data_IF_440185653511
#
_entry.id   IF_440185653511
#
_cell.length_a   1.000
_cell.length_b   1.000
_cell.length_c   1.000
_cell.angle_alpha   90.00
_cell.angle_beta   90.00
_cell.angle_gamma   90.00
#
_symmetry.space_group_name_H-M   'P 1'
#
loop_
_entity.id
_entity.type
_entity.pdbx_description
1 polymer ?
#
# COMPACT_ATOMS: atom_id res chain seq x y z
N UNK A 1 22.77 -12.11 -0.62
CA UNK A 1 23.36 -11.49 -2.78
C UNK A 1 24.26 -11.86 -3.12
N UNK A 2 25.84 -11.65 -2.42
CA UNK A 2 27.22 -12.27 -2.92
C UNK A 2 26.80 -13.31 -4.07
N UNK A 3 26.30 -14.40 -3.17
CA UNK A 3 26.77 -15.81 -3.62
C UNK A 3 26.36 -15.68 -5.04
N UNK A 4 24.88 -15.53 -5.94
CA UNK A 4 24.39 -15.37 -6.41
C UNK A 4 25.60 -14.77 -7.81
N UNK A 5 26.15 -13.76 -7.75
CA UNK A 5 26.95 -12.98 -9.01
C UNK A 5 27.88 -13.51 -9.11
N UNK A 6 28.45 -14.21 -8.56
CA UNK A 6 29.71 -15.45 -8.93
C UNK A 6 29.31 -16.39 -9.72
N UNK A 7 27.36 -17.05 -9.71
CA UNK A 7 27.63 -17.62 -10.28
C UNK A 7 27.42 -17.66 -12.03
N UNK A 8 27.03 -16.37 -11.73
CA UNK A 8 26.66 -16.43 -14.00
C UNK A 8 27.88 -15.78 -14.22
N UNK A 9 28.59 -15.17 -13.76
CA UNK A 9 30.46 -14.90 -14.26
C UNK A 9 31.42 -16.47 -14.44
N UNK A 10 30.97 -17.07 -13.20
CA UNK A 10 31.65 -18.54 -13.57
C UNK A 10 31.22 -19.20 -14.32
N UNK A 11 29.49 -19.48 -14.50
CA UNK A 11 29.19 -19.95 -15.48
C UNK A 11 29.95 -19.47 -17.15
N UNK A 12 30.05 -18.06 -17.77
CA UNK A 12 30.28 -17.47 -18.70
C UNK A 12 32.13 -18.18 -18.48
N UNK A 13 32.86 -17.81 -17.39
CA UNK A 13 33.74 -18.22 -18.04
C UNK A 13 34.53 -19.80 -17.61
N UNK A 14 33.41 -20.76 -17.01
CA UNK A 14 33.69 -21.83 -17.26
C UNK A 14 33.27 -22.21 -18.43
N UNK A 15 32.23 -21.60 -19.41
CA UNK A 15 31.84 -21.69 -20.99
C UNK A 15 32.52 -21.57 -21.60
N UNK A 16 33.67 -20.26 -21.34
CA UNK A 16 34.85 -19.83 -22.38
C UNK A 16 35.93 -20.90 -22.04
N UNK A 17 36.11 -21.57 -20.53
CA UNK A 17 37.01 -22.37 -20.70
C UNK A 17 37.10 -23.86 -21.59
N UNK A 18 35.40 -24.26 -21.65
CA UNK A 18 35.44 -25.47 -21.63
C UNK A 18 35.58 -25.68 -23.25
N UNK A 19 34.98 -24.42 -24.35
CA UNK A 19 35.03 -24.67 -25.36
C UNK A 19 36.87 -23.94 -25.81
N UNK A 20 37.30 -23.51 -24.95
CA UNK A 20 38.94 -23.58 -25.42
C UNK A 20 39.80 -24.73 -24.88
N UNK A 21 39.03 -25.30 -24.43
CA UNK A 21 39.28 -27.45 -23.91
C UNK A 21 39.24 -27.67 -24.90
N UNK A 22 38.04 -27.46 -25.41
CA UNK A 22 37.29 -28.58 -26.32
C UNK A 22 37.73 -28.24 -28.17
N UNK A 23 38.40 -27.03 -28.07
CA UNK A 23 38.98 -26.54 -29.59
C UNK A 23 40.68 -27.22 -29.48
N UNK A 24 41.05 -27.34 -28.34
CA UNK A 24 42.69 -27.63 -27.96
C UNK A 24 42.79 -29.31 -28.13
N UNK A 25 41.33 -30.20 -27.51
CA UNK A 25 40.79 -31.39 -27.95
C UNK A 25 40.95 -31.70 -29.26
N UNK A 26 40.27 -31.28 -30.09
CA UNK A 26 39.69 -30.79 -31.44
C UNK A 26 41.33 -30.99 -32.36
N UNK A 27 41.93 -29.48 -32.17
CA UNK A 27 43.21 -29.86 -32.52
C UNK A 27 43.98 -30.91 -32.57
N UNK A 28 44.59 -31.36 -31.04
CA UNK A 28 45.45 -32.08 -30.94
C UNK A 28 44.73 -33.97 -31.67
N UNK A 29 43.73 -33.94 -31.53
CA UNK A 29 42.87 -35.23 -31.64
C UNK A 29 43.08 -35.38 -33.80
N UNK A 30 42.68 -33.97 -34.69
CA UNK A 30 42.64 -34.17 -36.06
C UNK A 30 44.30 -34.15 -36.39
N UNK A 31 45.48 -33.55 -35.49
CA UNK A 31 47.05 -33.48 -35.80
C UNK A 31 47.34 -35.29 -35.49
N UNK A 32 46.67 -35.86 -34.31
CA UNK A 32 47.04 -36.87 -33.87
C UNK A 32 46.32 -38.25 -35.11
N UNK A 33 45.05 -38.08 -35.48
CA UNK A 33 44.37 -38.72 -36.83
C UNK A 33 45.23 -38.79 -38.15
N UNK A 34 45.73 -37.38 -38.07
CA UNK A 34 46.38 -37.47 -39.19
C UNK A 34 47.48 -38.09 -39.63
N UNK A 35 48.27 -37.71 -38.43
CA UNK A 35 49.97 -38.70 -38.17
C UNK A 35 49.28 -39.82 -38.34
N UNK A 36 48.53 -40.49 -37.83
CA UNK A 36 48.06 -42.07 -37.93
C UNK A 36 47.51 -42.78 -38.92
N UNK A 37 47.21 -42.05 -40.05
CA UNK A 37 46.46 -42.07 -41.05
C UNK A 37 48.00 -42.21 -42.22
N UNK A 38 48.68 -41.29 -42.34
CA UNK A 38 50.17 -40.98 -42.62
C UNK A 38 49.27 -40.30 -43.94
N UNK A 39 48.61 -39.56 -44.21
CA UNK A 39 47.70 -38.34 -44.96
C UNK A 39 48.49 -37.10 -44.93
N UNK A 40 49.12 -37.54 -44.83
CA UNK A 40 50.91 -36.09 -44.99
C UNK A 40 51.09 -36.31 -46.27
N UNK A 41 51.23 -37.70 -46.44
CA UNK A 41 51.97 -38.12 -48.06
C UNK A 41 51.19 -38.80 -49.01
N UNK A 42 49.71 -38.46 -48.78
CA UNK A 42 48.85 -38.70 -49.62
C UNK A 42 47.87 -37.61 -50.65
N UNK A 43 48.25 -36.25 -49.96
CA UNK A 43 48.54 -34.99 -50.58
C UNK A 43 50.02 -34.35 -50.91
N UNK A 44 50.10 -34.77 -51.91
CA UNK A 44 51.28 -34.14 -52.90
C UNK A 44 51.26 -33.11 -53.32
N UNK A 45 50.35 -32.06 -52.42
CA UNK A 45 50.70 -30.34 -52.63
C UNK A 45 51.21 -30.23 -51.20
N UNK A 46 52.14 -29.20 -51.24
CA UNK A 46 52.54 -28.59 -50.02
C UNK A 46 51.34 -27.59 -49.72
N UNK A 47 50.73 -28.42 -49.07
CA UNK A 47 50.14 -27.65 -48.25
C UNK A 47 50.47 -27.82 -46.99
N UNK A 48 51.61 -27.07 -46.86
CA UNK A 48 52.27 -26.61 -45.28
C UNK A 48 51.49 -26.35 -44.53
N UNK A 49 51.90 -26.96 -43.12
CA UNK A 49 50.74 -26.46 -41.75
C UNK A 49 50.43 -25.14 -41.46
N UNK A 50 50.77 -24.27 -42.61
CA UNK A 50 50.45 -23.14 -42.47
C UNK A 50 48.82 -23.24 -43.25
N UNK A 51 48.47 -23.80 -43.96
CA UNK A 51 46.66 -23.99 -44.35
C UNK A 51 46.12 -24.61 -43.14
N UNK A 52 46.57 -25.68 -42.61
CA UNK A 52 46.17 -26.26 -41.06
C UNK A 52 45.49 -24.85 -40.34
N UNK A 53 46.85 -24.35 -39.85
CA UNK A 53 46.81 -23.19 -38.73
C UNK A 53 45.90 -22.13 -39.24
N UNK A 54 45.40 -21.70 -40.75
CA UNK A 54 44.55 -20.71 -40.76
C UNK A 54 43.11 -21.55 -40.60
N UNK A 55 42.95 -22.27 -40.91
CA UNK A 55 41.44 -23.49 -40.96
C UNK A 55 41.33 -23.28 -39.46
N UNK A 56 42.23 -23.72 -38.69
CA UNK A 56 41.69 -23.72 -36.95
C UNK A 56 41.38 -22.25 -36.82
N UNK A 57 42.23 -21.20 -37.06
CA UNK A 57 41.79 -19.81 -37.04
C UNK A 57 40.44 -19.63 -37.26
N UNK A 58 40.13 -19.76 -38.55
CA UNK A 58 38.90 -19.62 -39.11
C UNK A 58 37.74 -20.05 -38.13
N UNK A 59 38.28 -21.55 -37.72
CA UNK A 59 36.54 -22.04 -36.99
C UNK A 59 36.95 -21.34 -35.35
N UNK A 60 37.87 -21.42 -34.87
CA UNK A 60 37.56 -20.68 -33.67
C UNK A 60 37.55 -18.85 -33.68
N UNK A 61 37.85 -18.29 -34.88
CA UNK A 61 36.99 -17.01 -34.77
C UNK A 61 35.56 -16.85 -34.97
N UNK A 62 35.07 -18.45 -35.87
CA UNK A 62 33.69 -18.78 -36.20
C UNK A 62 33.16 -19.20 -34.90
N UNK A 63 33.44 -19.78 -34.15
CA UNK A 63 33.13 -20.11 -32.79
C UNK A 63 33.01 -19.35 -31.62
N UNK A 64 34.09 -18.22 -31.74
CA UNK A 64 34.00 -17.07 -31.01
C UNK A 64 33.09 -16.29 -31.04
N UNK A 65 32.75 -16.11 -32.41
CA UNK A 65 31.39 -15.11 -32.73
C UNK A 65 30.26 -15.75 -32.68
N UNK A 66 30.00 -16.93 -32.32
CA UNK A 66 28.78 -17.78 -32.24
C UNK A 66 28.79 -17.35 -30.67
N UNK A 67 30.02 -17.83 -29.75
CA UNK A 67 29.93 -17.62 -28.52
C UNK A 67 29.57 -15.62 -27.71
N UNK A 68 29.85 -15.41 -28.57
CA UNK A 68 29.63 -13.39 -28.49
C UNK A 68 28.31 -13.07 -28.83
N UNK A 69 28.12 -14.06 -30.04
CA UNK A 69 26.34 -13.27 -30.06
C UNK A 69 25.21 -14.10 -29.36
N UNK A 70 25.76 -15.28 -28.74
CA UNK A 70 25.34 -15.66 -27.71
C UNK A 70 24.91 -15.00 -26.23
N UNK A 71 26.23 -14.57 -25.59
CA UNK A 71 26.26 -13.84 -24.43
C UNK A 71 25.76 -12.80 -25.03
N UNK A 72 25.67 -11.99 -25.93
CA UNK A 72 25.28 -10.54 -26.10
C UNK A 72 23.59 -10.91 -25.39
N UNK A 73 23.18 -11.99 -26.69
CA UNK A 73 21.51 -12.14 -26.59
C UNK A 73 20.55 -12.37 -24.84
N UNK A 74 21.66 -13.34 -24.41
CA UNK A 74 21.23 -14.02 -23.28
C UNK A 74 21.77 -13.26 -21.90
N UNK A 75 22.97 -12.49 -22.00
CA UNK A 75 23.00 -12.02 -20.73
C UNK A 75 23.05 -10.31 -20.93
N UNK A 76 23.02 -9.62 -21.92
CA UNK A 76 23.86 -8.49 -22.12
C UNK A 76 22.51 -7.38 -22.37
N UNK A 77 21.81 -8.47 -23.27
CA UNK A 77 20.81 -7.56 -23.94
C UNK A 77 19.38 -7.11 -23.03
N UNK A 78 18.76 -8.14 -22.06
CA UNK A 78 18.18 -8.15 -21.27
C UNK A 78 18.50 -6.95 -19.72
N UNK A 79 19.93 -6.93 -19.65
CA UNK A 79 19.92 -5.73 -18.55
C UNK A 79 20.11 -4.75 -19.43
N UNK A 80 20.53 -4.34 -20.75
CA UNK A 80 20.10 -3.09 -20.85
C UNK A 80 18.72 -2.81 -21.59
N UNK A 81 17.56 -3.71 -21.52
CA UNK A 81 16.31 -3.34 -21.42
C UNK A 81 16.04 -3.27 -19.80
N UNK A 82 16.70 -3.81 -18.89
CA UNK A 82 16.23 -2.81 -17.69
C UNK A 82 16.77 -1.87 -17.58
N UNK A 83 17.74 -1.62 -18.02
CA UNK A 83 18.34 -0.73 -17.66
C UNK A 83 17.47 0.96 -18.30
N UNK A 84 16.89 0.48 -19.67
CA UNK A 84 16.05 1.43 -20.54
C UNK A 84 14.65 1.51 -19.73
N UNK A 85 14.49 0.21 -18.84
CA UNK A 85 12.74 0.36 -18.29
C UNK A 85 13.25 1.26 -17.09
N UNK A 86 14.27 0.75 -16.69
CA UNK A 86 14.82 1.74 -14.80
C UNK A 86 14.59 3.05 -15.15
N UNK A 87 15.13 3.41 -16.15
CA UNK A 87 15.45 5.13 -16.40
C UNK A 87 14.29 5.38 -16.91
N UNK A 88 12.79 4.97 -17.55
CA UNK A 88 11.36 5.53 -17.42
C UNK A 88 10.47 5.21 -16.47
N UNK A 89 10.87 4.53 -15.65
CA UNK A 89 10.41 5.02 -14.21
C UNK A 89 11.10 5.55 -13.28
N UNK A 90 12.20 6.03 -13.63
CA UNK A 90 13.11 7.07 -12.79
C UNK A 90 12.26 8.93 -13.36
N UNK A 91 11.94 8.48 -14.83
CA UNK A 91 11.13 9.72 -15.32
C UNK A 91 9.52 9.89 -14.85
N UNK A 92 9.10 8.83 -14.28
CA UNK A 92 7.76 8.95 -13.72
C UNK A 92 6.93 7.79 -14.50
N UNK A 93 7.08 6.74 -15.42
CA UNK A 93 6.36 6.38 -16.21
C UNK A 93 6.27 5.15 -15.20
N UNK A 94 5.23 4.58 -15.03
CA UNK A 94 5.01 3.65 -14.07
C UNK A 94 4.59 2.61 -14.78
N UNK A 95 3.86 2.65 -16.10
CA UNK A 95 3.31 1.55 -16.99
C UNK A 95 4.33 0.69 -17.57
N UNK A 96 5.35 0.80 -17.13
CA UNK A 96 6.45 -0.14 -18.07
C UNK A 96 6.84 -1.00 -17.60
N UNK A 97 6.40 -2.46 -18.66
CA UNK A 97 6.79 -3.50 -18.07
C UNK A 97 7.61 -4.83 -19.10
N UNK A 98 8.78 -4.88 -18.18
CA UNK A 98 9.71 -5.97 -19.36
C UNK A 98 8.71 -7.74 -18.62
N UNK A 99 9.26 -8.20 -20.70
CA UNK A 99 9.02 -9.56 -20.80
C UNK A 99 10.08 -10.20 -20.46
N UNK A 100 9.72 -11.01 -19.49
CA UNK A 100 10.12 -12.13 -18.60
C UNK A 100 9.89 -13.57 -18.94
N UNK A 101 11.02 -13.76 -19.62
CA UNK A 101 11.02 -14.85 -20.18
C UNK A 101 10.85 -16.55 -19.64
N UNK A 102 10.16 -17.19 -20.10
CA UNK A 102 9.32 -19.07 -19.22
C UNK A 102 10.77 -19.60 -18.65
N UNK A 103 11.94 -18.92 -18.43
CA UNK A 103 13.11 -20.01 -18.07
C UNK A 103 13.16 -19.64 -16.87
N UNK A 104 13.33 -20.48 -15.85
CA UNK A 104 14.18 -19.78 -14.60
C UNK A 104 15.45 -19.63 -14.79
N UNK A 105 15.76 -18.85 -14.65
CA UNK A 105 17.30 -18.19 -14.94
C UNK A 105 17.30 -16.83 -13.50
N UNK A 106 18.41 -16.38 -13.16
CA UNK A 106 18.66 -15.46 -12.39
C UNK A 106 17.99 -13.69 -13.18
N UNK A 107 18.10 -14.23 -14.40
CA UNK A 107 17.93 -13.29 -15.12
C UNK A 107 16.25 -12.93 -14.97
N UNK A 108 15.82 -14.08 -14.77
CA UNK A 108 14.24 -13.88 -14.89
C UNK A 108 13.62 -13.65 -13.19
N UNK A 109 14.12 -13.93 -12.73
CA UNK A 109 14.40 -13.53 -11.14
C UNK A 109 14.15 -12.04 -11.28
N UNK A 110 15.48 -11.76 -11.47
CA UNK A 110 15.59 -10.19 -11.41
C UNK A 110 14.72 -9.46 -12.03
N UNK A 111 13.93 -9.57 -13.58
CA UNK A 111 12.92 -9.11 -14.50
C UNK A 111 11.78 -9.23 -13.86
N UNK A 112 11.44 -9.84 -13.20
CA UNK A 112 10.00 -10.48 -12.41
C UNK A 112 9.96 -9.41 -11.42
N UNK A 113 11.66 -9.63 -10.47
CA UNK A 113 11.49 -8.63 -8.78
C UNK A 113 11.01 -7.17 -9.64
N UNK A 114 11.84 -7.15 -10.91
CA UNK A 114 11.66 -5.44 -11.15
C UNK A 114 10.36 -4.77 -12.13
N UNK A 115 9.59 -6.18 -12.68
CA UNK A 115 7.80 -5.75 -12.59
C UNK A 115 7.24 -5.71 -11.65
N UNK A 116 7.09 -6.17 -10.52
CA UNK A 116 6.40 -6.39 -9.10
C UNK A 116 7.06 -5.09 -8.61
N UNK A 117 8.04 -4.43 -8.32
CA UNK A 117 8.63 -3.50 -8.16
C UNK A 117 7.88 -1.51 -8.38
N UNK A 118 7.62 -1.85 -9.93
CA UNK A 118 6.75 -1.33 -10.89
C UNK A 118 5.35 -1.03 -10.26
N UNK A 119 4.66 -2.45 -10.58
CA UNK A 119 3.16 -2.51 -9.94
C UNK A 119 3.25 -1.45 -8.62
N UNK A 120 3.90 -2.26 -7.92
CA UNK A 120 4.23 -1.16 -6.53
C UNK A 120 3.90 -0.07 -6.46
N UNK A 121 4.77 0.75 -7.15
CA UNK A 121 4.97 2.11 -7.80
C UNK A 121 3.79 2.70 -8.25
N UNK A 122 3.77 2.18 -9.09
CA UNK A 122 2.32 2.60 -9.74
C UNK A 122 0.95 2.31 -9.12
N UNK A 123 0.85 1.63 -8.08
CA UNK A 123 -0.17 1.36 -7.65
C UNK A 123 -0.36 2.64 -6.18
N UNK A 124 0.75 2.66 -5.21
CA UNK A 124 1.21 3.62 -4.63
C UNK A 124 0.71 5.00 -5.35
N UNK A 125 1.70 5.35 -6.58
CA UNK A 125 1.05 6.88 -7.24
C UNK A 125 -0.32 7.26 -7.56
N UNK A 126 -1.15 6.06 -8.06
CA UNK A 126 -2.55 5.96 -8.37
C UNK A 126 -3.05 6.36 -6.98
N UNK A 127 -2.94 5.56 -6.24
CA UNK A 127 -3.91 5.95 -4.56
C UNK A 127 -3.29 7.53 -3.96
N UNK A 128 -2.07 8.19 -4.46
CA UNK A 128 -1.32 9.14 -4.29
C UNK A 128 -2.37 10.11 -4.93
N UNK A 129 -2.46 10.27 -6.77
CA UNK A 129 -3.21 10.55 -7.64
C UNK A 129 -4.85 10.63 -7.46
N UNK A 130 -5.41 9.98 -7.15
CA UNK A 130 -7.03 9.81 -6.55
C UNK A 130 -6.88 10.48 -4.73
N UNK A 131 -6.02 10.05 -4.25
CA UNK A 131 -6.36 11.12 -2.71
C UNK A 131 -6.43 12.28 -2.81
N UNK A 132 -5.18 13.41 -3.46
CA UNK A 132 -5.49 14.42 -4.07
C UNK A 132 -6.65 15.04 -4.57
N UNK A 133 -7.28 13.85 -5.71
CA UNK A 133 -8.14 14.29 -6.78
C UNK A 133 -9.40 14.42 -5.59
N UNK A 134 -9.53 13.14 -4.85
CA UNK A 134 -10.51 13.43 -3.72
C UNK A 134 -10.38 15.01 -2.89
N UNK A 135 -9.28 14.74 -2.31
CA UNK A 135 -9.46 16.26 -1.36
C UNK A 135 -9.67 17.26 -1.98
N UNK A 136 -9.10 17.64 -3.83
CA UNK A 136 -9.87 18.78 -3.95
C UNK A 136 -11.28 18.97 -4.06
N UNK A 137 -11.54 17.32 -4.45
CA UNK A 137 -13.15 17.66 -4.57
C UNK A 137 -14.09 18.03 -3.15
N UNK A 138 -14.03 16.96 -2.47
CA UNK A 138 -14.46 17.30 -1.12
C UNK A 138 -13.92 18.75 -0.10
N UNK A 139 -13.07 19.12 -0.45
CA UNK A 139 -12.99 21.00 -0.49
C UNK A 139 -13.96 21.86 -1.30
N UNK A 140 -14.04 21.68 -2.45
CA UNK A 140 -14.63 22.27 -3.43
C UNK A 140 -16.52 22.70 -3.18
N UNK A 141 -16.69 21.63 -2.13
CA UNK A 141 -18.25 21.60 -2.36
C UNK A 141 -18.83 22.55 -0.77
N UNK A 142 -18.42 22.20 0.22
CA UNK A 142 -18.02 23.35 1.03
C UNK A 142 -17.96 24.60 0.97
N UNK A 143 -16.50 24.99 0.16
CA UNK A 143 -15.97 25.84 0.10
C UNK A 143 -17.28 27.02 -1.00
N UNK A 144 -18.15 26.19 -1.97
CA UNK A 144 -18.39 26.62 -2.69
C UNK A 144 -20.04 27.12 -2.38
N UNK A 145 -20.07 25.90 -0.94
CA UNK A 145 -21.99 26.45 -0.73
C UNK A 145 -21.36 27.29 0.95
N UNK A 146 -20.45 28.05 1.64
CA UNK A 146 -20.57 28.99 2.16
C UNK A 146 -20.16 30.15 0.68
N UNK A 147 -19.48 30.32 -0.04
CA UNK A 147 -19.34 31.55 -0.87
C UNK A 147 -20.88 31.90 -1.66
N UNK A 148 -21.54 30.69 -2.00
CA UNK A 148 -22.89 30.96 -2.34
C UNK A 148 -23.86 31.57 -1.34
N UNK A 149 -23.94 30.61 -0.31
CA UNK A 149 -24.74 31.61 0.78
C UNK A 149 -24.30 32.74 1.46
N UNK A 150 -23.15 32.89 1.42
CA UNK A 150 -22.10 34.44 1.89
C UNK A 150 -22.62 35.49 0.85
N UNK A 151 -22.92 34.66 -0.30
CA UNK A 151 -23.29 35.98 -1.29
C UNK A 151 -24.78 36.30 -1.48
N UNK A 152 -25.69 35.19 -1.33
CA UNK A 152 -27.39 35.33 -0.67
C UNK A 152 -27.40 36.52 0.57
N UNK A 153 -26.79 36.05 1.53
CA UNK A 153 -26.70 36.82 2.52
C UNK A 153 -26.70 38.31 2.23
N UNK A 154 -25.97 38.81 1.23
CA UNK A 154 -25.93 40.29 0.60
C UNK A 154 -27.61 40.76 0.25
N UNK A 155 -28.51 40.11 0.14
CA UNK A 155 -29.89 40.31 -0.50
C UNK A 155 -30.31 41.04 0.82
N UNK A 156 -30.92 42.61 0.66
CA UNK A 156 -31.13 42.73 1.97
C UNK A 156 -33.12 42.79 2.23
N UNK A 157 -33.61 42.10 1.39
CA UNK A 157 -34.72 41.69 1.23
C UNK A 157 -35.09 40.35 2.12
N UNK A 158 -33.89 39.77 2.71
CA UNK A 158 -34.06 38.41 3.23
C UNK A 158 -34.85 39.03 4.75
N UNK A 159 -35.66 37.74 4.69
CA UNK A 159 -36.31 37.42 6.03
C UNK A 159 -35.18 37.20 7.22
N UNK A 160 -35.70 37.55 8.46
CA UNK A 160 -34.67 36.98 9.50
C UNK A 160 -34.68 35.46 9.43
N UNK A 161 -35.30 34.74 9.48
CA UNK A 161 -35.00 33.61 9.26
C UNK A 161 -34.55 32.65 7.95
N UNK A 162 -34.84 33.34 6.73
CA UNK A 162 -34.02 32.93 5.90
C UNK A 162 -32.55 33.25 5.81
N UNK A 163 -32.11 34.33 6.77
CA UNK A 163 -31.07 34.81 7.06
C UNK A 163 -30.50 34.19 8.52
N UNK A 164 -30.78 33.77 9.29
CA UNK A 164 -30.28 32.43 10.35
C UNK A 164 -29.95 31.26 9.34
N UNK A 165 -30.93 30.81 7.92
CA UNK A 165 -31.09 29.67 7.69
C UNK A 165 -29.50 29.24 7.20
N UNK A 166 -29.02 30.87 6.42
CA UNK A 166 -27.76 30.84 5.16
C UNK A 166 -26.62 30.75 6.01
N UNK A 167 -26.54 31.60 7.50
CA UNK A 167 -25.83 31.39 8.70
C UNK A 167 -25.25 29.87 9.18
N UNK A 168 -26.19 29.51 9.46
CA UNK A 168 -26.11 28.15 9.83
C UNK A 168 -25.86 26.93 8.71
N UNK A 169 -25.70 27.34 7.76
CA UNK A 169 -25.28 26.86 6.43
C UNK A 169 -24.08 26.93 6.24
N UNK A 170 -23.67 28.24 6.70
CA UNK A 170 -22.75 28.31 6.28
C UNK A 170 -21.22 28.16 7.56
N UNK A 171 -21.81 28.18 8.55
CA UNK A 171 -21.28 27.85 9.79
C UNK A 171 -21.26 25.71 9.67
N UNK A 172 -22.28 25.03 9.40
CA UNK A 172 -21.82 23.82 9.45
C UNK A 172 -20.92 23.33 8.20
N UNK A 173 -21.03 24.20 6.79
CA UNK A 173 -20.27 23.83 5.42
C UNK A 173 -18.73 24.32 6.47
N UNK A 174 -18.57 25.12 7.65
CA UNK A 174 -17.18 25.75 7.77
C UNK A 174 -16.54 24.68 8.41
N UNK A 175 -17.19 24.41 9.45
CA UNK A 175 -17.36 23.01 11.04
C UNK A 175 -16.92 21.72 9.75
N UNK A 176 -17.32 20.75 8.91
CA UNK A 176 -17.09 20.36 8.04
C UNK A 176 -15.96 20.20 7.33
N UNK A 177 -15.30 21.68 6.70
CA UNK A 177 -13.97 21.59 6.15
C UNK A 177 -13.44 21.88 7.01
N UNK A 178 -13.14 22.31 8.51
CA UNK A 178 -12.41 22.00 9.75
C UNK A 178 -12.19 20.34 9.70
N UNK A 179 -12.83 19.86 10.20
CA UNK A 179 -13.23 18.33 10.58
C UNK A 179 -12.34 17.31 9.37
N UNK A 180 -12.28 17.70 8.17
CA UNK A 180 -12.06 17.07 7.11
C UNK A 180 -10.65 17.63 7.31
N UNK A 181 -9.89 18.93 7.18
CA UNK A 181 -8.54 19.01 7.34
C UNK A 181 -8.03 18.56 8.47
N UNK A 182 -8.43 18.54 9.36
CA UNK A 182 -7.85 17.96 10.53
C UNK A 182 -7.57 16.23 10.49
N UNK A 183 -8.49 15.66 9.51
CA UNK A 183 -8.53 14.32 9.68
C UNK A 183 -7.99 13.99 8.34
N UNK A 184 -7.13 14.74 7.64
CA UNK A 184 -6.04 14.71 6.44
C UNK A 184 -4.79 15.19 7.03
N UNK A 185 -4.76 15.99 8.36
CA UNK A 185 -3.61 16.18 8.65
C UNK A 185 -2.78 15.08 10.15
N UNK A 186 -3.92 14.75 10.27
CA UNK A 186 -3.60 13.60 11.28
C UNK A 186 -3.70 12.21 10.51
N UNK A 187 -3.95 11.82 9.67
CA UNK A 187 -3.84 10.99 8.98
C UNK A 187 -2.51 11.00 8.05
N UNK A 188 -2.22 11.84 7.72
CA UNK A 188 -0.76 12.48 7.35
C UNK A 188 0.42 12.14 8.37
N UNK A 189 0.23 12.56 9.26
CA UNK A 189 1.22 12.31 10.23
C UNK A 189 1.44 10.84 10.83
N UNK A 190 0.26 10.40 11.08
CA UNK A 190 0.31 8.91 11.22
C UNK A 190 1.09 7.47 9.93
N UNK A 191 0.49 8.20 8.83
CA UNK A 191 1.28 7.53 7.81
C UNK A 191 2.63 7.56 8.19
N UNK A 192 3.40 8.87 8.30
CA UNK A 192 5.04 8.90 8.38
C UNK A 192 5.23 8.27 10.00
N UNK A 193 4.31 8.10 10.70
CA UNK A 193 5.05 7.71 12.51
C UNK A 193 5.15 6.66 12.44
N UNK A 194 6.42 6.02 13.62
CA UNK A 194 6.28 4.16 13.14
C UNK A 194 6.64 4.19 14.89
N UNK A 195 6.46 5.37 15.87
CA UNK A 195 6.30 5.06 17.25
C UNK A 195 5.51 6.34 17.68
N UNK A 196 4.92 6.15 18.53
CA UNK A 196 3.12 6.19 19.06
C UNK A 196 3.84 7.12 20.16
N UNK A 197 4.04 8.89 20.55
CA UNK A 197 4.21 9.50 21.10
C UNK A 197 3.43 9.91 22.23
N UNK A 198 3.69 10.76 23.64
CA UNK A 198 2.48 11.29 24.13
C UNK A 198 1.73 10.66 24.64
N UNK A 199 2.12 9.28 25.13
CA UNK A 199 1.59 7.95 25.94
C UNK A 199 1.50 8.66 27.27
N UNK A 200 0.07 7.86 28.25
CA UNK A 200 -0.45 8.48 29.35
C UNK A 200 -1.62 7.39 29.90
N UNK A 201 -1.52 6.79 31.43
CA UNK A 201 -2.63 6.27 31.90
C UNK A 201 -3.90 7.26 31.85
N UNK A 202 -4.44 6.94 30.94
CA UNK A 202 -6.07 7.55 30.95
C UNK A 202 -7.20 6.69 31.23
N UNK A 203 -8.37 7.11 31.56
CA UNK A 203 -9.92 6.07 31.56
C UNK A 203 -10.21 6.38 30.34
N UNK A 204 -10.43 5.01 29.96
CA UNK A 204 -11.51 4.63 28.83
C UNK A 204 -12.52 4.85 28.59
N UNK A 205 -13.01 4.57 29.49
CA UNK A 205 -14.51 4.21 30.11
C UNK A 205 -14.67 5.81 29.97
N UNK A 206 -14.40 6.88 30.87
CA UNK A 206 -14.56 7.95 30.95
C UNK A 206 -14.59 8.51 29.69
N UNK A 207 -13.62 8.31 28.70
CA UNK A 207 -13.46 8.86 27.38
C UNK A 207 -14.74 8.46 26.64
N UNK A 208 -14.89 7.76 26.49
CA UNK A 208 -16.24 7.20 25.54
C UNK A 208 -17.13 7.66 26.32
N UNK A 209 -17.66 7.68 27.49
CA UNK A 209 -18.68 8.36 27.99
C UNK A 209 -18.94 9.99 27.70
N UNK A 210 -17.43 10.72 28.01
CA UNK A 210 -17.62 12.13 27.12
C UNK A 210 -17.58 11.99 25.96
N UNK A 211 -17.44 11.38 25.32
CA UNK A 211 -17.48 11.28 23.41
C UNK A 211 -18.86 11.34 23.42
N UNK A 212 -19.90 10.49 23.89
CA UNK A 212 -21.60 9.96 23.91
C UNK A 212 -21.95 11.32 24.17
N UNK A 213 -21.63 11.74 25.76
CA UNK A 213 -22.09 13.25 25.82
C UNK A 213 -22.18 14.38 25.29
N UNK A 214 -20.94 14.72 24.51
CA UNK A 214 -20.34 16.09 23.20
C UNK A 214 -21.50 15.62 22.19
N UNK A 215 -22.14 14.22 21.80
CA UNK A 215 -23.15 13.79 20.48
C UNK A 215 -24.13 13.89 21.26
N UNK A 216 -24.86 14.30 22.53
CA UNK A 216 -26.13 14.04 22.88
C UNK A 216 -27.20 14.80 21.99
N UNK A 217 -27.05 16.29 21.77
CA UNK A 217 -27.60 16.85 20.55
C UNK A 217 -27.96 16.24 19.25
N UNK A 218 -27.16 15.05 18.73
CA UNK A 218 -27.17 14.48 17.60
C UNK A 218 -28.40 13.15 17.68
N UNK A 219 -27.76 12.22 18.97
CA UNK A 219 -28.68 10.92 18.83
C UNK A 219 -29.94 11.51 19.87
N UNK A 220 -30.43 12.44 20.52
CA UNK A 220 -31.29 12.85 21.01
C UNK A 220 -32.30 13.20 20.13
N UNK A 221 -31.82 14.27 18.63
CA UNK A 221 -32.49 14.91 17.77
C UNK A 221 -33.13 13.58 17.10
N UNK A 222 -32.15 12.19 17.26
CA UNK A 222 -33.05 11.53 16.27
C UNK A 222 -33.80 9.63 17.54
N UNK A 223 -33.83 10.57 18.56
CA UNK A 223 -34.94 9.71 19.27
C UNK A 223 -33.80 8.11 19.80
N UNK A 224 -32.65 8.11 19.70
CA UNK A 224 -32.03 6.86 19.65
C UNK A 224 -31.82 6.19 20.75
N UNK A 225 -31.89 4.89 21.38
CA UNK A 225 -31.05 4.65 22.85
C UNK A 225 -30.01 4.18 22.33
N UNK A 226 -29.45 4.35 23.60
CA UNK A 226 -28.06 4.27 23.89
C UNK A 226 -28.02 3.77 24.96
N UNK A 227 -27.43 2.57 24.82
CA UNK A 227 -27.04 1.81 25.70
C UNK A 227 -25.48 1.76 26.45
N UNK A 228 -24.44 2.64 27.17
CA UNK A 228 -23.15 2.36 27.41
C UNK A 228 -23.02 0.94 28.25
N UNK A 229 -22.26 -0.17 28.05
CA UNK A 229 -21.58 -1.12 28.85
C UNK A 229 -20.18 -1.03 28.95
N UNK A 230 -19.96 -0.39 29.93
CA UNK A 230 -18.38 0.04 29.88
C UNK A 230 -17.73 -0.24 31.31
N UNK A 231 -16.56 -1.62 31.28
CA UNK A 231 -16.05 -1.38 32.65
C UNK A 231 -14.94 -0.44 33.22
N UNK A 232 -14.68 -0.53 33.88
CA UNK A 232 -13.90 0.52 34.53
C UNK A 232 -12.07 -0.05 34.25
N UNK A 233 -12.15 0.99 33.18
CA UNK A 233 -10.72 0.29 32.36
C UNK A 233 -9.94 1.64 32.12
N UNK A 234 -8.40 1.14 32.97
CA UNK A 234 -7.40 2.50 32.57
C UNK A 234 -6.45 1.14 31.76
N UNK A 235 -5.90 2.66 30.82
CA UNK A 235 -4.79 1.80 29.83
C UNK A 235 -4.24 3.05 29.35
N UNK A 236 -2.66 2.49 28.90
CA UNK A 236 -1.72 3.18 28.87
C UNK A 236 -1.99 3.67 27.11
N UNK A 237 -1.68 4.44 26.55
CA UNK A 237 -1.81 4.87 25.16
C UNK A 237 -1.95 6.69 25.27
N UNK A 238 -1.90 7.06 23.93
CA UNK A 238 -2.00 8.11 23.23
C UNK A 238 -4.06 8.39 23.26
N UNK A 239 -4.47 9.32 24.68
CA UNK A 239 -5.52 9.65 24.76
C UNK A 239 -6.31 10.22 23.28
N UNK A 240 -5.23 11.47 22.70
CA UNK A 240 -5.77 11.96 21.68
C UNK A 240 -5.92 10.81 20.38
N UNK A 241 -5.16 10.10 20.12
CA UNK A 241 -5.55 9.36 18.95
C UNK A 241 -6.90 8.17 18.97
N UNK A 242 -6.64 7.68 20.73
CA UNK A 242 -7.94 6.49 20.76
C UNK A 242 -9.21 7.50 20.80
N UNK A 243 -9.56 8.66 21.32
CA UNK A 243 -10.36 9.70 20.70
C UNK A 243 -10.81 9.78 19.40
N UNK A 244 -9.99 9.81 18.53
CA UNK A 244 -10.57 9.71 17.07
C UNK A 244 -11.26 8.59 16.82
N UNK A 245 -10.23 7.51 17.33
CA UNK A 245 -11.19 5.85 17.03
C UNK A 245 -12.54 5.80 17.57
N UNK A 246 -12.80 5.77 18.60
CA UNK A 246 -13.94 6.33 19.21
C UNK A 246 -15.22 7.16 18.76
N UNK A 247 -14.53 8.22 18.58
CA UNK A 247 -15.46 9.58 17.99
C UNK A 247 -15.97 9.07 16.39
N UNK A 248 -14.84 8.53 16.18
CA UNK A 248 -15.59 8.32 14.41
C UNK A 248 -16.06 7.32 14.36
N UNK A 249 -16.14 5.89 15.57
CA UNK A 249 -17.05 4.97 15.44
C UNK A 249 -18.39 5.22 15.82
N UNK A 250 -18.69 6.11 16.88
CA UNK A 250 -19.70 6.61 17.32
C UNK A 250 -20.88 7.91 16.73
N UNK A 251 -19.78 8.44 15.95
CA UNK A 251 -20.26 9.32 15.19
C UNK A 251 -21.01 8.62 13.70
N UNK A 252 -20.27 7.38 13.45
CA UNK A 252 -21.11 6.49 12.14
C UNK A 252 -22.18 5.87 12.86
N UNK A 253 -22.27 5.42 13.61
CA UNK A 253 -23.40 4.64 14.70
C UNK A 253 -24.85 5.67 14.31
N UNK A 254 -24.52 6.90 14.93
CA UNK A 254 -25.36 7.85 14.97
C UNK A 254 -25.87 8.54 13.79
N UNK A 255 -24.97 8.52 12.70
CA UNK A 255 -25.07 8.92 11.67
C UNK A 255 -26.32 7.74 10.73
N UNK A 256 -26.14 6.33 10.58
CA UNK A 256 -26.19 5.45 9.99
C UNK A 256 -27.09 4.61 10.61
N UNK A 257 -27.62 5.00 12.07
CA UNK A 257 -29.02 4.47 12.63
C UNK A 257 -29.85 5.17 12.37
N UNK A 258 -31.30 4.95 12.04
CA UNK A 258 -32.44 5.76 11.99
C UNK A 258 -33.31 6.10 13.22
N UNK A 259 -34.31 6.71 12.93
CA UNK A 259 -35.14 7.55 13.89
C UNK A 259 -35.41 6.59 14.91
N UNK A 260 -35.68 6.79 16.33
CA UNK A 260 -36.37 5.03 17.33
C UNK A 260 -34.97 4.24 17.24
N UNK A 261 -33.71 3.85 16.42
CA UNK A 261 -33.16 2.96 16.49
C UNK A 261 -32.13 2.38 17.93
N UNK A 262 -31.07 1.43 18.12
CA UNK A 262 -30.55 1.59 19.08
C UNK A 262 -29.02 2.01 18.82
N UNK A 263 -28.17 1.92 19.48
CA UNK A 263 -26.41 1.66 19.80
C UNK A 263 -26.36 1.48 20.79
N UNK A 264 -25.35 0.27 21.23
CA UNK A 264 -24.77 -0.26 22.29
C UNK A 264 -23.21 -0.15 22.06
N UNK A 265 -22.79 0.14 23.15
CA UNK A 265 -21.50 0.26 23.39
C UNK A 265 -20.70 -0.33 24.64
N UNK A 266 -20.02 -1.36 24.13
CA UNK A 266 -19.53 -2.14 25.24
C UNK A 266 -17.50 -2.11 24.81
N UNK A 267 -17.37 -1.95 26.47
CA UNK A 267 -15.71 -1.61 26.56
C UNK A 267 -15.81 -2.36 27.48
N UNK A 268 -14.15 -3.22 27.35
CA UNK A 268 -13.95 -4.64 28.56
C UNK A 268 -12.67 -4.67 28.32
N UNK A 269 -11.50 -5.30 29.03
CA UNK A 269 -10.33 -5.73 28.82
C UNK A 269 -10.06 -6.52 29.67
N UNK A 270 -8.96 -7.43 29.21
CA UNK A 270 -7.94 -8.34 29.56
C UNK A 270 -6.56 -8.47 29.91
N UNK A 271 -6.74 -9.58 29.98
CA UNK A 271 -4.89 -9.42 30.32
C UNK A 271 -3.90 -9.46 28.93
N UNK A 272 -5.03 -9.52 27.60
CA UNK A 272 -3.84 -9.12 25.90
C UNK A 272 -4.31 -8.31 25.83
N UNK A 273 -6.00 -8.01 25.90
CA UNK A 273 -6.94 -6.52 24.94
C UNK A 273 -7.51 -5.78 25.62
N UNK A 274 -7.48 -4.43 25.31
CA UNK A 274 -8.72 -3.74 25.26
C UNK A 274 -9.16 -3.49 24.35
N UNK A 275 -11.10 -4.34 24.56
CA UNK A 275 -11.77 -4.69 23.46
C UNK A 275 -13.11 -3.51 23.40
N UNK A 276 -13.41 -2.82 22.62
CA UNK A 276 -14.57 -1.71 22.42
C UNK A 276 -15.09 -2.13 21.54
N UNK A 277 -16.50 -2.45 21.48
CA UNK A 277 -17.57 -2.88 20.21
C UNK A 277 -18.55 -1.35 20.37
N UNK A 278 -18.43 -1.31 19.20
CA UNK A 278 -20.20 -0.48 18.84
C UNK A 278 -20.85 -1.04 17.78
N UNK A 279 -22.08 -1.42 18.47
CA UNK A 279 -23.19 -1.88 17.65
C UNK A 279 -24.52 -0.58 17.44
N UNK A 280 -24.58 -1.09 16.23
CA UNK A 280 -26.11 -0.11 15.46
C UNK A 280 -27.12 -1.44 15.45
N UNK A 281 -28.28 -0.19 14.98
CA UNK A 281 -29.53 -1.17 14.30
C UNK A 281 -29.41 -0.29 13.13
N UNK A 282 -28.58 0.19 12.42
CA UNK A 282 -28.55 0.78 11.29
C UNK A 282 -29.21 0.21 10.27
N UNK A 283 -28.73 0.88 8.85
CA UNK A 283 -28.87 0.41 7.35
C UNK A 283 -28.37 -0.61 7.44
N UNK A 284 -27.06 -1.15 7.98
CA UNK A 284 -26.25 -1.85 7.64
C UNK A 284 -24.75 -1.63 6.61
N UNK A 285 -24.01 -2.70 5.98
CA UNK A 285 -22.81 -2.76 5.19
C UNK A 285 -23.47 -3.67 4.06
N UNK A 286 -23.33 -3.67 2.48
CA UNK A 286 -23.69 -4.45 2.03
C UNK A 286 -22.45 -5.58 1.98
N UNK A 287 -21.93 -6.67 1.79
CA UNK A 287 -20.67 -7.25 1.65
C UNK A 287 -19.83 -7.05 1.00
N UNK A 288 -20.09 -6.55 -0.35
CA UNK A 288 -19.46 -6.42 -1.32
C UNK A 288 -18.29 -4.99 -1.46
N UNK A 289 -19.03 -4.71 -0.21
CA UNK A 289 -18.14 -3.62 -0.36
C UNK A 289 -17.25 -2.79 1.46
N UNK A 290 -17.80 -4.06 2.47
CA UNK A 290 -17.13 -4.08 3.38
C UNK A 290 -15.75 -4.17 3.54
N UNK A 291 -14.98 -4.52 2.10
CA UNK A 291 -13.63 -4.72 2.59
C UNK A 291 -13.17 -2.93 2.03
N UNK A 292 -13.95 -2.60 2.03
CA UNK A 292 -13.56 -1.46 1.33
C UNK A 292 -13.77 0.01 2.06
N UNK A 293 -14.24 -0.11 3.55
CA UNK A 293 -14.81 0.96 3.71
C UNK A 293 -13.85 1.33 4.69
N UNK A 294 -12.92 1.01 4.95
CA UNK A 294 -11.18 1.63 5.55
C UNK A 294 -10.55 2.48 4.26
N UNK A 295 -10.50 2.18 3.09
CA UNK A 295 -10.16 2.84 2.24
C UNK A 295 -10.55 4.37 2.28
N UNK A 296 -9.44 5.26 1.82
CA UNK A 296 -9.57 6.85 1.66
C UNK A 296 -10.53 6.96 0.78
N UNK A 297 -11.23 7.47 1.48
CA UNK A 297 -12.36 8.54 0.74
C UNK A 297 -13.50 7.47 0.08
N UNK A 298 -13.29 6.83 0.67
CA UNK A 298 -14.55 5.47 -0.15
C UNK A 298 -15.75 5.71 0.81
N UNK A 299 -16.56 5.82 0.08
CA UNK A 299 -18.17 6.09 0.17
C UNK A 299 -19.39 5.05 0.19
N UNK A 300 -19.58 4.45 0.49
CA UNK A 300 -20.79 2.78 0.11
C UNK A 300 -21.66 3.78 -0.79
N UNK A 301 -22.32 4.81 -0.68
CA UNK A 301 -23.54 5.53 -1.12
C UNK A 301 -22.99 6.61 -2.17
N UNK A 302 -23.20 6.60 -3.50
CA UNK A 302 -22.43 7.54 -4.85
C UNK A 302 -23.88 8.79 -4.35
N UNK A 303 -24.90 8.71 -3.97
CA UNK A 303 -26.45 9.46 -3.95
C UNK A 303 -25.78 10.50 -3.38
N UNK A 304 -24.35 11.19 -2.54
CA UNK A 304 -24.33 12.01 -1.87
C UNK A 304 -25.78 12.80 -1.12
N UNK A 305 -26.32 11.96 -0.37
CA UNK A 305 -27.41 12.21 0.40
C UNK A 305 -27.13 12.23 2.10
N UNK A 306 -26.48 11.14 2.14
CA UNK A 306 -25.19 11.11 3.86
C UNK A 306 -23.90 11.72 3.59
N UNK A 307 -24.08 13.05 4.45
CA UNK A 307 -22.90 14.02 4.84
C UNK A 307 -21.96 12.43 5.16
N UNK A 308 -20.45 13.23 4.68
CA UNK A 308 -19.07 12.29 5.00
C UNK A 308 -18.40 12.30 4.27
N UNK A 309 -16.87 12.69 4.61
CA UNK A 309 -15.85 12.96 3.53
C UNK A 309 -15.15 11.36 3.47
N UNK A 310 -15.41 9.95 3.80
CA UNK A 310 -14.92 8.97 3.81
C UNK A 310 -13.29 8.67 4.41
N UNK A 311 -12.99 9.57 5.52
CA UNK A 311 -11.89 9.59 5.99
C UNK A 311 -11.79 9.04 7.77
N UNK A 312 -13.56 9.12 8.03
CA UNK A 312 -13.31 8.99 9.75
C UNK A 312 -12.34 6.94 9.65
N UNK A 313 -13.16 6.08 8.62
CA UNK A 313 -12.57 4.80 9.14
C UNK A 313 -11.52 4.73 9.00
N UNK A 314 -10.54 5.16 7.34
CA UNK A 314 -9.42 5.15 7.43
C UNK A 314 -8.21 5.82 8.55
N UNK A 315 -9.26 6.60 8.75
CA UNK A 315 -8.45 7.38 9.91
C UNK A 315 -7.92 6.33 11.33
N UNK A 316 -9.32 5.36 11.66
CA UNK A 316 -9.47 4.66 12.94
C UNK A 316 -8.62 3.63 12.44
N UNK A 317 -8.37 2.85 11.07
CA UNK A 317 -7.48 1.87 10.91
C UNK A 317 -6.31 1.80 10.82
N UNK A 318 -5.71 3.43 10.56
CA UNK A 318 -4.18 3.48 10.38
C UNK A 318 -3.82 3.76 12.29
N UNK A 319 -4.69 4.19 12.93
CA UNK A 319 -4.70 4.24 14.46
C UNK A 319 -4.33 2.84 14.86
N UNK A 320 -5.36 2.06 15.27
CA UNK A 320 -4.93 0.73 15.49
C UNK A 320 -4.28 -0.28 14.30
N UNK A 321 -3.72 0.58 13.53
CA UNK A 321 -2.46 -0.67 12.79
C UNK A 321 -1.41 -0.24 13.70
N UNK A 322 -1.12 1.03 13.82
CA UNK A 322 0.17 2.04 14.82
C UNK A 322 0.09 1.62 16.22
N UNK A 323 -0.99 1.29 16.40
CA UNK A 323 -0.76 -0.03 18.05
C UNK A 323 -0.71 -1.12 17.86
N UNK A 324 -0.70 -1.92 16.90
CA UNK A 324 -0.75 -3.35 16.23
C UNK A 324 -1.55 -4.03 17.06
N UNK A 325 -3.03 -3.37 16.86
CA UNK A 325 -4.40 -3.72 17.44
C UNK A 325 -5.26 -4.46 15.49
N UNK A 326 -6.42 -4.79 15.95
CA UNK A 326 -6.97 -4.87 14.55
C UNK A 326 -8.69 -4.72 15.18
N UNK A 327 -9.08 -4.40 14.17
CA UNK A 327 -10.64 -4.25 14.00
C UNK A 327 -11.44 -5.32 13.23
N UNK A 328 -12.31 -5.52 13.46
CA UNK A 328 -13.17 -6.80 12.69
C UNK A 328 -14.81 -6.02 12.61
N UNK A 329 -15.73 -5.77 12.00
CA UNK A 329 -16.97 -5.67 11.43
C UNK A 329 -17.89 -6.95 10.79
N UNK A 330 -18.97 -6.71 11.81
CA UNK A 330 -19.88 -7.51 11.28
C UNK A 330 -21.04 -7.04 10.89
N UNK A 331 -21.58 -6.96 10.03
CA UNK A 331 -22.68 -6.24 9.28
C UNK A 331 -23.67 -6.88 8.44
N UNK A 332 -25.01 -6.81 8.78
CA UNK A 332 -26.00 -7.31 7.69
C UNK A 332 -26.76 -6.61 7.13
N UNK A 333 -27.17 -6.24 5.75
CA UNK A 333 -27.78 -5.14 4.97
C UNK A 333 -29.29 -4.91 6.43
N UNK A 334 -29.56 -3.69 6.36
CA UNK A 334 -31.23 -3.58 7.22
C UNK A 334 -31.64 -4.45 8.54
N UNK A 335 -30.54 -4.67 9.17
CA UNK A 335 -30.14 -4.83 10.74
C UNK A 335 -28.72 -4.39 10.94
N UNK A 336 -27.80 -3.69 11.01
CA UNK A 336 -26.81 -3.05 11.34
C UNK A 336 -25.66 -3.33 11.15
N UNK A 337 -24.94 -2.72 11.80
CA UNK A 337 -23.31 -3.45 12.06
C UNK A 337 -22.49 -3.44 13.19
N UNK A 338 -22.03 -4.03 14.06
CA UNK A 338 -21.18 -3.80 15.03
C UNK A 338 -19.85 -3.90 14.49
N UNK A 339 -18.92 -2.85 14.94
CA UNK A 339 -17.35 -2.77 15.06
C UNK A 339 -16.51 -2.96 16.46
N UNK A 340 -16.06 -4.00 16.13
CA UNK A 340 -14.64 -4.23 17.24
C UNK A 340 -13.71 -4.17 16.92
N UNK A 341 -13.44 -3.03 18.03
CA UNK A 341 -11.53 -2.54 18.12
C UNK A 341 -10.77 -3.37 19.22
N UNK A 342 -9.80 -4.26 18.95
CA UNK A 342 -8.82 -4.73 19.78
C UNK A 342 -7.39 -4.00 20.03
N UNK A 343 -6.97 -3.26 20.90
CA UNK A 343 -5.78 -2.64 21.08
C UNK A 343 -5.50 -3.53 22.23
N UNK A 344 -3.80 -3.68 22.40
CA UNK A 344 -2.99 -4.33 23.53
C UNK A 344 -3.21 -3.96 24.63
N UNK A 345 -3.19 -4.66 25.62
CA UNK A 345 -3.87 -4.08 26.67
C UNK A 345 -2.55 -3.58 27.62
N UNK A 346 -1.38 -4.14 26.76
CA UNK A 346 -0.04 -3.23 27.15
C UNK A 346 0.71 -2.80 25.62
N UNK A 347 0.47 -1.60 24.81
CA UNK A 347 1.00 -1.44 23.84
C UNK A 347 2.46 -1.39 24.23
N UNK A 348 3.28 -1.84 23.33
CA UNK A 348 4.70 -2.45 23.44
C UNK A 348 5.66 -1.00 23.07
N UNK A 349 6.06 -0.37 24.74
CA UNK A 349 7.00 0.48 24.82
C UNK A 349 8.34 -0.45 24.32
N UNK A 350 8.58 -1.41 23.64
CA UNK A 350 9.42 -2.21 23.93
C UNK A 350 9.74 -3.28 22.74
N UNK A 351 9.97 -2.81 21.70
CA UNK A 351 10.80 -3.35 20.41
C UNK A 351 11.78 -2.74 20.50
N UNK A 352 12.00 -1.64 21.38
CA UNK A 352 13.68 -1.58 21.79
C UNK A 352 15.00 -2.50 22.30
N UNK A 353 14.15 -3.49 23.10
CA UNK A 353 15.46 -4.05 23.81
C UNK A 353 15.59 -5.77 23.60
N UNK A 354 15.73 -5.90 22.21
CA UNK A 354 15.67 -6.94 21.96
C UNK A 354 16.46 -7.02 20.44
N UNK A 355 17.05 -5.80 20.43
CA UNK A 355 18.16 -6.20 19.50
C UNK A 355 19.64 -6.38 20.15
N UNK A 356 20.79 -7.38 20.39
CA UNK A 356 22.17 -7.72 20.63
C UNK A 356 22.80 -6.83 20.12
N UNK A 357 23.24 -5.74 21.16
CA UNK A 357 24.28 -4.76 21.04
C UNK A 357 25.64 -5.57 20.27
N UNK A 358 25.90 -4.76 19.35
CA UNK A 358 27.08 -5.08 18.37
C UNK A 358 28.92 -5.85 19.31
#
# INVERSE_FOLDING_TARGET
MKKNFYSIWMRVVLCCFWVMICTFLIIGFTIHFMNRLNIWNLFSLPITGLHFIILLALVALVLGMFISVFIFRYALNPVSELSKAMQKVADGDYTVKLDVPGNKSEIYELLNNFNVMVQELNSTETLHSDFISNVSHEFKTPLATISGYATLLQDDTLTPQERNEYIETIITSARELSKMTGNILSLSRLENQTIITDQEDFRVDEQIRWIILRAESAWSAKNLVLEPELDKITWYGNQELTSHIWSNLIDNAIKFTPAGGEITIKASMDEEWLTVSVQDSGIGIPPDIQSRIFDKFYQGDTSHKKKGNGLGLALVHQIITLYGGHITLESIPDLGSTFTVCLPAHPSSELESSLPLP
#
